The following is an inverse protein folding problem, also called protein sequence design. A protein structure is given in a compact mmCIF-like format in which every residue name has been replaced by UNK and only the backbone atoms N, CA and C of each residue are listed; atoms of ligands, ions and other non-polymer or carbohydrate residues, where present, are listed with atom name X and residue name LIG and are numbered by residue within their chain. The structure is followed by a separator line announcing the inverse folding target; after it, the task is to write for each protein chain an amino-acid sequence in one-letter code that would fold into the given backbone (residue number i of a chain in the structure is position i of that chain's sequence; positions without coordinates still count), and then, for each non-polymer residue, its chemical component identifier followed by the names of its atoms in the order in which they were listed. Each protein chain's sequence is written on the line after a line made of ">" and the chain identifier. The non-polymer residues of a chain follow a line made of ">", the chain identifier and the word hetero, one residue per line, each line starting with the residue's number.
data_IF_752189941026
#
_entry.id   IF_752189941026
#
_cell.length_a   1.000
_cell.length_b   1.000
_cell.length_c   1.000
_cell.angle_alpha   90.00
_cell.angle_beta   90.00
_cell.angle_gamma   90.00
#
_symmetry.space_group_name_H-M   'P 1'
#
loop_
_entity.id
_entity.type
_entity.pdbx_description
1 polymer ?
2 polymer ?
3 polymer ?
4 polymer ?
5 polymer ?
6 non-polymer ?
7 non-polymer ?
8 water ?
#
loop_
_entity_poly.entity_id
_entity_poly.type
_entity_poly.pdbx_seq_one_letter_code
_entity_poly.pdbx_strand_id
2 'polydeoxyribonucleotide' '(DT)(DC)(DA)(DA)(DA)(DA)(DC)(DG)(DT)(DC)(DG)(DT)(DG)(DA)' ?
3 'polydeoxyribonucleotide' '(DG)(DA)(DC)(DA)(DG)(DT)(DT)(DT)(DG)(DG)' ?
4 'polydeoxyribonucleotide' '(DC)(DC)(DA)(DA)(DA)(DC)(DT)(DG)(DT)(DC)(DT)(DC)(DA)(5CM)' ?
5 'polydeoxyribonucleotide' '(DG)(DA)(DC)(DG)(DT)(DT)(DT)(DT)(DG)(DA)' ?
#
# COMPACT_ATOMS: atom_id res chain seq x y z
N UNK A 1 -15.86 2.15 23.20
CA UNK A 1 -15.14 1.26 22.28
C UNK A 1 -15.76 1.19 20.89
N UNK A 2 -15.22 2.00 19.98
CA UNK A 2 -15.82 2.22 18.66
C UNK A 2 -15.95 1.00 17.76
N UNK A 3 -17.14 0.83 17.16
CA UNK A 3 -17.37 -0.15 16.11
C UNK A 3 -17.04 0.46 14.75
N UNK A 4 -16.16 -0.18 14.00
CA UNK A 4 -15.81 0.32 12.67
C UNK A 4 -16.58 -0.43 11.60
N UNK A 5 -17.08 0.29 10.60
CA UNK A 5 -17.77 -0.32 9.48
C UNK A 5 -16.83 -1.22 8.71
N UNK A 6 -17.36 -2.36 8.25
CA UNK A 6 -16.57 -3.35 7.55
C UNK A 6 -16.00 -2.85 6.22
N UNK A 7 -16.71 -1.95 5.55
CA UNK A 7 -16.21 -1.41 4.29
C UNK A 7 -14.95 -0.59 4.53
N UNK A 8 -14.94 0.16 5.62
CA UNK A 8 -13.77 0.92 6.05
C UNK A 8 -12.58 0.00 6.35
N UNK A 9 -12.82 -1.07 7.13
CA UNK A 9 -11.75 -1.99 7.53
C UNK A 9 -11.14 -2.77 6.36
N UNK A 10 -11.98 -3.19 5.41
CA UNK A 10 -11.49 -3.92 4.24
C UNK A 10 -10.50 -3.07 3.46
N UNK A 11 -10.93 -1.87 3.07
CA UNK A 11 -10.05 -0.94 2.39
C UNK A 11 -8.80 -0.64 3.23
N UNK A 12 -9.01 -0.19 4.47
CA UNK A 12 -7.86 0.16 5.33
C UNK A 12 -6.88 -1.00 5.44
N UNK A 13 -7.39 -2.22 5.58
CA UNK A 13 -6.54 -3.39 5.75
C UNK A 13 -5.62 -3.57 4.53
N UNK A 14 -6.16 -3.30 3.34
CA UNK A 14 -5.35 -3.39 2.13
C UNK A 14 -4.30 -2.29 2.06
N UNK A 15 -4.70 -1.07 2.39
CA UNK A 15 -3.77 0.07 2.39
C UNK A 15 -2.66 -0.14 3.42
N UNK A 16 -3.06 -0.54 4.63
CA UNK A 16 -2.09 -0.83 5.70
C UNK A 16 -1.09 -1.88 5.26
N UNK A 17 -1.59 -2.97 4.68
CA UNK A 17 -0.72 -4.02 4.13
C UNK A 17 0.31 -3.47 3.14
N UNK A 18 -0.08 -2.45 2.38
CA UNK A 18 0.87 -1.81 1.50
C UNK A 18 1.86 -0.79 2.07
N UNK A 19 1.32 0.30 2.65
CA UNK A 19 2.10 1.44 3.18
C UNK A 19 2.13 1.61 4.70
N UNK A 20 1.48 0.70 5.43
CA UNK A 20 1.30 0.84 6.86
C UNK A 20 2.37 0.04 7.59
N UNK A 21 2.56 0.28 8.89
CA UNK A 21 3.56 -0.48 9.62
C UNK A 21 3.07 -0.78 11.02
N UNK A 22 3.29 -2.02 11.44
CA UNK A 22 2.89 -2.46 12.77
C UNK A 22 4.15 -2.73 13.61
N UNK A 23 4.37 -1.88 14.60
CA UNK A 23 5.70 -1.76 15.19
C UNK A 23 5.72 -2.05 16.67
N UNK A 24 6.58 -2.98 17.07
CA UNK A 24 6.83 -3.27 18.47
C UNK A 24 8.29 -2.93 18.79
N UNK A 25 8.48 -2.16 19.87
CA UNK A 25 9.80 -1.64 20.18
C UNK A 25 10.18 -1.71 21.66
N UNK A 26 11.46 -1.97 21.91
CA UNK A 26 12.01 -1.96 23.27
C UNK A 26 12.98 -0.79 23.34
N UNK A 27 12.61 0.25 24.09
CA UNK A 27 13.41 1.47 24.15
C UNK A 27 14.15 1.59 25.47
N UNK A 28 15.48 1.62 25.43
CA UNK A 28 16.20 1.77 26.69
C UNK A 28 15.84 3.11 27.31
N UNK A 29 15.39 3.10 28.56
CA UNK A 29 15.23 4.32 29.34
C UNK A 29 15.53 3.99 30.79
N UNK A 30 16.41 4.77 31.44
CA UNK A 30 16.85 4.43 32.79
C UNK A 30 15.79 4.67 33.88
N UNK A 31 14.74 5.42 33.55
CA UNK A 31 13.68 5.73 34.50
C UNK A 31 12.77 4.52 34.69
N UNK A 32 12.94 3.52 33.83
CA UNK A 32 12.07 2.35 33.86
C UNK A 32 12.64 1.25 34.73
N UNK A 33 11.75 0.53 35.40
CA UNK A 33 12.12 -0.59 36.29
C UNK A 33 13.12 -1.52 35.62
N UNK A 34 12.70 -2.09 34.50
CA UNK A 34 13.55 -2.99 33.73
C UNK A 34 14.48 -2.22 32.78
N UNK A 35 14.48 -0.89 32.91
CA UNK A 35 15.41 -0.03 32.20
C UNK A 35 15.16 -0.01 30.69
N UNK A 36 13.94 -0.36 30.29
CA UNK A 36 13.51 -0.30 28.88
C UNK A 36 12.00 -0.07 28.83
N UNK A 37 11.53 0.66 27.82
CA UNK A 37 10.09 0.78 27.62
C UNK A 37 9.66 -0.16 26.51
N UNK A 38 8.53 -0.83 26.71
CA UNK A 38 7.89 -1.55 25.60
C UNK A 38 6.98 -0.53 24.90
N UNK A 39 7.25 -0.30 23.62
CA UNK A 39 6.47 0.65 22.84
C UNK A 39 5.75 -0.09 21.71
N UNK A 40 4.51 0.31 21.44
CA UNK A 40 3.73 -0.31 20.37
C UNK A 40 3.12 0.77 19.50
N UNK A 41 3.33 0.70 18.18
CA UNK A 41 2.77 1.70 17.28
C UNK A 41 2.10 1.08 16.07
N UNK A 42 0.92 1.60 15.72
CA UNK A 42 0.33 1.41 14.40
C UNK A 42 0.49 2.72 13.62
N UNK A 43 1.06 2.62 12.43
CA UNK A 43 1.22 3.80 11.58
C UNK A 43 0.89 3.55 10.10
N UNK A 44 0.45 4.62 9.45
CA UNK A 44 0.28 4.65 8.01
C UNK A 44 1.07 5.82 7.49
N UNK A 45 2.00 5.55 6.58
CA UNK A 45 2.88 6.59 6.07
C UNK A 45 2.35 7.05 4.71
N UNK A 46 2.40 8.35 4.46
CA UNK A 46 2.05 8.88 3.14
C UNK A 46 2.73 10.23 2.87
N UNK A 47 3.07 10.44 1.60
CA UNK A 47 3.64 11.70 1.14
C UNK A 47 2.76 12.87 1.61
N UNK A 48 3.42 13.95 2.01
CA UNK A 48 2.74 15.04 2.69
C UNK A 48 1.72 15.77 1.78
N UNK A 49 1.95 15.74 0.48
CA UNK A 49 0.98 16.32 -0.46
C UNK A 49 -0.34 15.58 -0.34
N UNK A 50 -0.30 14.32 0.11
CA UNK A 50 -1.50 13.49 0.33
C UNK A 50 -1.98 13.46 1.76
N UNK A 51 -1.45 14.37 2.57
CA UNK A 51 -1.73 14.39 4.00
C UNK A 51 -3.23 14.30 4.37
N UNK A 52 -4.10 14.89 3.54
CA UNK A 52 -5.54 14.86 3.79
C UNK A 52 -6.06 13.44 4.04
N UNK A 53 -5.50 12.49 3.30
CA UNK A 53 -5.87 11.08 3.47
C UNK A 53 -5.56 10.64 4.92
N UNK A 54 -4.42 11.09 5.46
CA UNK A 54 -4.05 10.75 6.83
C UNK A 54 -4.93 11.50 7.82
N UNK A 55 -5.24 12.75 7.52
CA UNK A 55 -6.15 13.54 8.36
C UNK A 55 -7.55 12.93 8.41
N UNK A 56 -8.02 12.41 7.27
CA UNK A 56 -9.32 11.72 7.27
C UNK A 56 -9.28 10.49 8.18
N UNK A 57 -8.17 9.74 8.13
CA UNK A 57 -7.97 8.58 9.01
C UNK A 57 -8.20 8.93 10.47
N UNK A 58 -7.64 10.05 10.90
CA UNK A 58 -7.81 10.49 12.29
C UNK A 58 -9.29 10.67 12.61
N UNK A 59 -10.02 11.27 11.68
CA UNK A 59 -11.46 11.48 11.85
C UNK A 59 -12.18 10.13 11.89
N UNK A 60 -11.80 9.22 11.00
CA UNK A 60 -12.48 7.93 10.86
C UNK A 60 -12.21 6.99 12.03
N UNK A 61 -10.94 6.85 12.39
CA UNK A 61 -10.56 5.99 13.51
C UNK A 61 -10.99 6.64 14.82
N UNK A 62 -10.98 7.97 14.86
CA UNK A 62 -11.51 8.72 15.99
C UNK A 62 -10.50 8.96 17.09
N UNK A 63 -9.27 8.50 16.87
CA UNK A 63 -8.18 8.61 17.83
C UNK A 63 -6.87 8.57 17.04
N UNK A 64 -5.77 9.00 17.65
CA UNK A 64 -4.49 9.06 16.95
C UNK A 64 -4.23 10.43 16.38
N UNK A 65 -3.11 10.56 15.67
CA UNK A 65 -2.74 11.88 15.14
C UNK A 65 -1.81 11.72 13.95
N UNK A 66 -1.65 12.80 13.20
CA UNK A 66 -0.74 12.77 12.06
C UNK A 66 0.50 13.57 12.42
N UNK A 67 1.66 13.09 12.00
CA UNK A 67 2.90 13.82 12.27
C UNK A 67 3.61 14.09 10.98
N UNK A 68 4.30 15.22 10.94
CA UNK A 68 4.95 15.69 9.74
C UNK A 68 6.44 15.46 9.86
N UNK A 69 7.04 14.80 8.86
CA UNK A 69 8.47 14.93 8.67
C UNK A 69 8.76 15.27 7.23
N UNK A 70 9.00 16.56 6.98
CA UNK A 70 9.28 17.04 5.64
C UNK A 70 8.27 16.59 4.61
N UNK A 71 8.80 16.00 3.54
CA UNK A 71 8.04 15.57 2.38
C UNK A 71 7.13 14.37 2.70
N UNK A 72 7.22 13.86 3.92
CA UNK A 72 6.45 12.68 4.29
C UNK A 72 5.70 12.89 5.59
N UNK A 73 4.52 12.27 5.73
CA UNK A 73 3.76 12.31 6.99
C UNK A 73 3.35 10.90 7.42
N UNK A 74 2.87 10.77 8.65
CA UNK A 74 2.40 9.48 9.15
C UNK A 74 1.19 9.67 10.00
N UNK A 75 0.20 8.79 9.83
CA UNK A 75 -0.81 8.60 10.88
C UNK A 75 -0.18 7.71 11.95
N UNK A 76 -0.34 8.09 13.21
CA UNK A 76 0.25 7.37 14.36
C UNK A 76 -0.84 7.00 15.35
N UNK A 77 -0.93 5.72 15.71
CA UNK A 77 -1.81 5.31 16.80
C UNK A 77 -1.02 4.48 17.81
N UNK A 78 -1.00 4.98 19.04
CA UNK A 78 -0.11 4.52 20.11
C UNK A 78 -0.86 4.05 21.36
N UNK A 79 -1.78 4.88 21.84
CA UNK A 79 -2.54 4.55 23.05
C UNK A 79 -3.07 3.12 23.00
N UNK A 80 -2.81 2.37 24.07
CA UNK A 80 -3.00 0.93 24.05
C UNK A 80 -4.44 0.45 23.91
N UNK A 81 -5.36 1.10 24.64
CA UNK A 81 -6.77 0.71 24.59
C UNK A 81 -7.37 0.89 23.19
N UNK A 82 -7.28 2.11 22.61
CA UNK A 82 -7.78 2.30 21.25
C UNK A 82 -7.03 1.41 20.27
N UNK A 83 -5.72 1.23 20.47
CA UNK A 83 -4.94 0.41 19.56
C UNK A 83 -5.48 -1.02 19.54
N UNK A 84 -5.73 -1.58 20.73
CA UNK A 84 -6.27 -2.92 20.84
C UNK A 84 -7.63 -3.07 20.15
N UNK A 85 -8.55 -2.14 20.45
CA UNK A 85 -9.88 -2.12 19.85
C UNK A 85 -9.81 -2.07 18.33
N UNK A 86 -8.90 -1.26 17.81
CA UNK A 86 -8.74 -1.07 16.38
C UNK A 86 -8.07 -2.26 15.66
N UNK A 87 -6.97 -2.75 16.22
CA UNK A 87 -6.26 -3.88 15.60
C UNK A 87 -7.08 -5.16 15.66
N UNK A 88 -7.82 -5.34 16.75
CA UNK A 88 -8.71 -6.49 16.86
C UNK A 88 -9.63 -6.56 15.63
N UNK A 89 -10.20 -5.41 15.28
CA UNK A 89 -11.16 -5.31 14.19
C UNK A 89 -10.53 -5.39 12.80
N UNK A 90 -9.30 -4.87 12.68
CA UNK A 90 -8.61 -4.85 11.40
C UNK A 90 -7.93 -6.18 11.10
N UNK A 91 -7.48 -6.84 12.16
CA UNK A 91 -6.73 -8.09 12.05
C UNK A 91 -7.29 -9.10 11.05
N UNK A 92 -8.59 -9.42 11.15
CA UNK A 92 -9.10 -10.49 10.27
C UNK A 92 -9.00 -10.16 8.79
N UNK A 93 -8.92 -8.88 8.45
CA UNK A 93 -8.88 -8.50 7.04
C UNK A 93 -7.46 -8.35 6.48
N UNK A 94 -6.46 -8.38 7.35
CA UNK A 94 -5.06 -8.25 6.95
C UNK A 94 -4.53 -9.56 6.35
N UNK A 95 -3.55 -9.43 5.47
CA UNK A 95 -2.95 -10.56 4.74
C UNK A 95 -1.46 -10.62 5.00
N UNK A 96 -0.77 -9.52 4.67
CA UNK A 96 0.67 -9.41 4.87
C UNK A 96 1.08 -9.12 6.32
N UNK A 97 0.39 -8.18 6.96
CA UNK A 97 0.71 -7.76 8.34
C UNK A 97 -0.13 -8.37 9.48
N UNK A 98 -0.97 -9.36 9.16
CA UNK A 98 -1.87 -9.96 10.13
C UNK A 98 -1.15 -10.66 11.29
N UNK A 99 -0.04 -11.33 11.01
CA UNK A 99 0.72 -11.96 12.07
C UNK A 99 1.24 -10.91 13.04
N UNK A 100 1.80 -9.84 12.49
CA UNK A 100 2.28 -8.73 13.31
C UNK A 100 1.17 -8.22 14.22
N UNK A 101 -0.01 -8.02 13.63
CA UNK A 101 -1.13 -7.45 14.39
C UNK A 101 -1.52 -8.34 15.57
N UNK A 102 -1.68 -9.64 15.32
CA UNK A 102 -2.08 -10.55 16.37
C UNK A 102 -1.06 -10.67 17.51
N UNK A 103 0.21 -10.42 17.21
CA UNK A 103 1.25 -10.44 18.23
C UNK A 103 1.14 -9.20 19.11
N UNK A 104 0.98 -8.04 18.51
CA UNK A 104 0.74 -6.81 19.25
C UNK A 104 -0.41 -6.97 20.25
N UNK A 105 -1.55 -7.49 19.79
CA UNK A 105 -2.67 -7.74 20.70
C UNK A 105 -2.20 -8.61 21.87
N UNK A 106 -1.44 -9.66 21.57
CA UNK A 106 -0.90 -10.53 22.62
C UNK A 106 -0.04 -9.75 23.61
N UNK A 107 0.94 -9.01 23.08
CA UNK A 107 1.81 -8.18 23.92
C UNK A 107 0.99 -7.21 24.78
N UNK A 108 -0.01 -6.59 24.18
CA UNK A 108 -0.91 -5.69 24.92
C UNK A 108 -1.59 -6.40 26.08
N UNK A 109 -2.22 -7.54 25.80
CA UNK A 109 -2.97 -8.26 26.83
C UNK A 109 -2.08 -8.75 27.97
N UNK A 110 -0.81 -9.00 27.68
CA UNK A 110 0.13 -9.51 28.68
C UNK A 110 0.95 -8.42 29.36
N UNK A 111 0.75 -7.18 28.93
CA UNK A 111 1.59 -6.07 29.35
C UNK A 111 1.63 -5.86 30.87
N UNK A 112 0.46 -5.87 31.52
CA UNK A 112 0.51 -5.74 32.98
C UNK A 112 1.36 -6.83 33.62
N UNK A 113 1.13 -8.08 33.21
CA UNK A 113 1.82 -9.22 33.81
C UNK A 113 3.32 -9.21 33.54
N UNK A 114 3.73 -8.48 32.51
CA UNK A 114 5.15 -8.41 32.16
C UNK A 114 5.94 -7.41 32.99
N UNK A 115 5.24 -6.54 33.72
CA UNK A 115 5.94 -5.61 34.61
C UNK A 115 6.27 -6.22 35.98
N UNK A 116 5.88 -7.48 36.20
CA UNK A 116 6.25 -8.18 37.44
C UNK A 116 7.63 -8.82 37.34
N UNK A 117 7.71 -9.85 36.52
CA UNK A 117 8.91 -10.66 36.42
C UNK A 117 9.84 -10.17 35.32
N UNK A 118 11.15 -10.13 35.63
CA UNK A 118 12.17 -9.99 34.60
C UNK A 118 11.95 -11.08 33.55
N UNK A 119 11.44 -12.22 34.00
CA UNK A 119 11.17 -13.38 33.15
C UNK A 119 10.00 -13.18 32.19
N UNK A 120 8.89 -12.66 32.70
CA UNK A 120 7.73 -12.41 31.84
C UNK A 120 7.98 -11.21 30.93
N UNK A 121 8.74 -10.24 31.44
CA UNK A 121 9.13 -9.09 30.63
C UNK A 121 9.97 -9.57 29.43
N UNK A 122 10.81 -10.57 29.67
CA UNK A 122 11.61 -11.16 28.59
C UNK A 122 10.75 -11.93 27.60
N UNK A 123 9.90 -12.82 28.13
CA UNK A 123 8.98 -13.59 27.29
C UNK A 123 8.24 -12.65 26.32
N UNK A 124 7.80 -11.50 26.83
CA UNK A 124 7.12 -10.51 25.99
C UNK A 124 8.09 -9.81 25.04
N UNK A 125 9.34 -9.63 25.46
CA UNK A 125 10.33 -9.02 24.57
C UNK A 125 10.68 -9.90 23.36
N UNK A 126 10.60 -11.22 23.53
CA UNK A 126 10.83 -12.14 22.41
C UNK A 126 9.68 -12.04 21.40
N UNK A 127 8.50 -11.63 21.86
CA UNK A 127 7.37 -11.45 20.95
C UNK A 127 7.64 -10.24 20.06
N UNK A 128 8.22 -9.21 20.67
CA UNK A 128 8.73 -8.05 19.94
C UNK A 128 9.73 -8.50 18.86
N UNK A 129 10.71 -9.29 19.28
CA UNK A 129 11.66 -9.93 18.36
C UNK A 129 10.91 -10.56 17.19
N UNK A 130 9.77 -11.20 17.50
CA UNK A 130 9.00 -11.90 16.47
C UNK A 130 8.40 -10.93 15.45
N UNK A 131 7.73 -9.88 15.93
CA UNK A 131 7.11 -8.90 15.06
C UNK A 131 8.14 -8.26 14.13
N UNK A 132 9.33 -8.01 14.67
CA UNK A 132 10.40 -7.40 13.90
C UNK A 132 10.87 -8.36 12.81
N UNK A 133 10.93 -9.65 13.15
CA UNK A 133 11.26 -10.70 12.20
C UNK A 133 10.29 -10.72 11.01
N UNK A 134 9.03 -10.42 11.24
CA UNK A 134 8.03 -10.42 10.16
C UNK A 134 8.14 -9.16 9.31
N UNK A 135 8.41 -8.02 9.96
CA UNK A 135 8.58 -6.74 9.26
C UNK A 135 9.83 -6.74 8.40
N UNK A 136 9.94 -5.84 7.42
CA UNK A 136 11.22 -5.74 6.73
C UNK A 136 12.07 -4.75 7.55
N UNK A 137 12.94 -5.28 8.41
CA UNK A 137 13.64 -4.50 9.44
C UNK A 137 15.13 -4.45 9.13
N UNK A 138 15.63 -3.29 8.71
CA UNK A 138 17.07 -3.13 8.45
C UNK A 138 17.86 -2.36 9.53
N UNK A 139 17.11 -1.63 10.36
CA UNK A 139 17.67 -0.62 11.26
C UNK A 139 17.71 -0.94 12.77
N UNK A 140 17.28 -2.15 13.12
CA UNK A 140 17.00 -2.49 14.51
C UNK A 140 18.25 -2.63 15.41
N UNK A 141 18.10 -2.20 16.67
CA UNK A 141 19.20 -2.21 17.63
C UNK A 141 18.88 -3.00 18.90
N UNK A 142 17.85 -2.55 19.60
CA UNK A 142 17.49 -3.13 20.90
C UNK A 142 16.53 -4.30 20.78
N UNK A 143 17.00 -5.45 21.27
CA UNK A 143 16.28 -6.70 21.17
C UNK A 143 16.08 -7.32 22.55
N UNK A 144 15.37 -8.44 22.59
CA UNK A 144 15.13 -9.16 23.83
C UNK A 144 16.45 -9.65 24.43
N UNK A 145 17.45 -9.82 23.58
CA UNK A 145 18.79 -10.21 24.00
C UNK A 145 19.54 -9.02 24.63
N UNK A 146 19.25 -7.82 24.14
CA UNK A 146 19.78 -6.61 24.75
C UNK A 146 19.25 -6.55 26.18
N UNK A 147 17.93 -6.71 26.31
CA UNK A 147 17.28 -6.70 27.61
C UNK A 147 17.86 -7.79 28.53
N UNK A 148 18.02 -8.98 27.98
CA UNK A 148 18.55 -10.13 28.70
C UNK A 148 19.85 -9.78 29.43
N UNK A 149 20.83 -9.30 28.68
CA UNK A 149 22.09 -8.86 29.27
C UNK A 149 21.82 -7.91 30.41
N UNK A 150 21.21 -6.76 30.09
CA UNK A 150 20.96 -5.73 31.09
C UNK A 150 20.37 -6.29 32.39
N UNK A 151 19.43 -7.22 32.26
CA UNK A 151 18.77 -7.77 33.44
C UNK A 151 19.72 -8.59 34.32
N UNK A 152 20.90 -8.90 33.79
CA UNK A 152 21.87 -9.71 34.51
C UNK A 152 23.11 -8.91 34.94
N UNK B 1 -16.99 -12.68 -19.17
CA UNK B 1 -16.51 -11.39 -18.71
C UNK B 1 -16.72 -11.20 -17.19
N UNK B 2 -15.70 -11.57 -16.42
CA UNK B 2 -15.83 -11.82 -14.98
C UNK B 2 -16.37 -10.69 -14.10
N UNK B 3 -17.23 -11.06 -13.16
CA UNK B 3 -17.73 -10.17 -12.10
C UNK B 3 -16.96 -10.44 -10.79
N UNK B 4 -16.21 -9.45 -10.32
CA UNK B 4 -15.37 -9.63 -9.12
C UNK B 4 -16.12 -9.41 -7.81
N UNK B 5 -15.75 -10.18 -6.79
CA UNK B 5 -16.39 -10.07 -5.48
C UNK B 5 -16.05 -8.76 -4.79
N UNK B 6 -17.05 -8.13 -4.21
CA UNK B 6 -16.93 -6.78 -3.67
C UNK B 6 -15.95 -6.67 -2.49
N UNK B 7 -15.85 -7.72 -1.69
CA UNK B 7 -14.88 -7.73 -0.60
C UNK B 7 -13.45 -7.78 -1.15
N UNK B 8 -13.26 -8.61 -2.16
CA UNK B 8 -11.98 -8.70 -2.87
C UNK B 8 -11.56 -7.35 -3.41
N UNK B 9 -12.52 -6.66 -4.03
CA UNK B 9 -12.26 -5.36 -4.63
C UNK B 9 -11.91 -4.29 -3.58
N UNK B 10 -12.66 -4.27 -2.48
CA UNK B 10 -12.45 -3.27 -1.47
C UNK B 10 -11.03 -3.37 -0.90
N UNK B 11 -10.62 -4.57 -0.51
CA UNK B 11 -9.28 -4.79 -0.02
C UNK B 11 -8.26 -4.38 -1.06
N UNK B 12 -8.48 -4.84 -2.29
CA UNK B 12 -7.49 -4.64 -3.34
C UNK B 12 -7.33 -3.17 -3.69
N UNK B 13 -8.44 -2.43 -3.67
CA UNK B 13 -8.38 -0.98 -3.93
C UNK B 13 -7.46 -0.31 -2.90
N UNK B 14 -7.61 -0.71 -1.63
CA UNK B 14 -6.75 -0.21 -0.57
C UNK B 14 -5.31 -0.53 -0.86
N UNK B 15 -5.04 -1.80 -1.18
CA UNK B 15 -3.66 -2.20 -1.48
C UNK B 15 -3.11 -1.44 -2.67
N UNK B 16 -3.92 -1.32 -3.72
CA UNK B 16 -3.50 -0.61 -4.91
C UNK B 16 -3.20 0.85 -4.58
N UNK B 17 -4.07 1.49 -3.80
CA UNK B 17 -3.80 2.87 -3.46
C UNK B 17 -2.44 2.95 -2.76
N UNK B 18 -2.12 1.95 -1.93
CA UNK B 18 -0.81 1.95 -1.32
C UNK B 18 0.38 1.60 -2.18
N UNK B 19 0.42 0.36 -2.70
CA UNK B 19 1.56 -0.16 -3.46
C UNK B 19 1.40 -0.33 -4.98
N UNK B 20 0.21 0.00 -5.48
CA UNK B 20 -0.12 -0.27 -6.87
C UNK B 20 0.24 0.87 -7.81
N UNK B 21 0.10 0.65 -9.12
CA UNK B 21 0.34 1.70 -10.11
C UNK B 21 -0.59 1.59 -11.32
N UNK B 22 -1.21 2.72 -11.67
CA UNK B 22 -2.07 2.78 -12.84
C UNK B 22 -1.34 3.67 -13.83
N UNK B 23 -0.84 3.03 -14.89
CA UNK B 23 0.17 3.63 -15.74
C UNK B 23 -0.30 3.75 -17.18
N UNK B 24 -0.06 4.92 -17.78
CA UNK B 24 -0.25 5.13 -19.21
C UNK B 24 1.05 5.66 -19.79
N UNK B 25 1.43 5.14 -20.96
CA UNK B 25 2.71 5.51 -21.57
C UNK B 25 2.57 5.65 -23.07
N UNK B 26 3.36 6.56 -23.62
CA UNK B 26 3.49 6.69 -25.08
C UNK B 26 4.87 6.15 -25.44
N UNK B 27 4.90 4.98 -26.08
CA UNK B 27 6.16 4.32 -26.36
C UNK B 27 6.60 4.59 -27.78
N UNK B 28 7.66 5.40 -27.93
CA UNK B 28 8.06 5.65 -29.32
C UNK B 28 8.45 4.32 -29.95
N UNK B 29 7.81 3.99 -31.06
CA UNK B 29 8.10 2.77 -31.79
C UNK B 29 7.91 3.03 -33.29
N UNK B 30 8.94 2.77 -34.09
CA UNK B 30 8.93 3.21 -35.50
C UNK B 30 8.03 2.37 -36.40
N UNK B 31 7.56 1.24 -35.87
CA UNK B 31 6.70 0.37 -36.67
C UNK B 31 5.25 0.85 -36.65
N UNK B 32 4.94 1.84 -35.81
CA UNK B 32 3.57 2.34 -35.69
C UNK B 32 3.32 3.54 -36.61
N UNK B 33 2.10 3.62 -37.13
CA UNK B 33 1.72 4.68 -38.08
C UNK B 33 2.01 6.06 -37.54
N UNK B 34 1.67 6.27 -36.27
CA UNK B 34 1.91 7.54 -35.61
C UNK B 34 3.27 7.51 -34.90
N UNK B 35 4.02 6.43 -35.13
CA UNK B 35 5.39 6.31 -34.64
C UNK B 35 5.46 6.23 -33.11
N UNK B 36 4.35 5.82 -32.51
CA UNK B 36 4.30 5.61 -31.07
C UNK B 36 3.24 4.57 -30.75
N UNK B 37 3.44 3.83 -29.67
CA UNK B 37 2.41 2.92 -29.19
C UNK B 37 1.75 3.53 -27.96
N UNK B 38 0.43 3.35 -27.84
CA UNK B 38 -0.25 3.68 -26.60
C UNK B 38 -0.31 2.44 -25.70
N UNK B 39 0.31 2.56 -24.52
CA UNK B 39 0.47 1.44 -23.60
C UNK B 39 -0.22 1.69 -22.25
N UNK B 40 -1.06 0.75 -21.82
CA UNK B 40 -1.71 0.83 -20.50
C UNK B 40 -1.25 -0.33 -19.61
N UNK B 41 -0.93 -0.03 -18.35
CA UNK B 41 -0.51 -1.05 -17.37
C UNK B 41 -1.13 -0.84 -16.00
N UNK B 42 -1.82 -1.86 -15.50
CA UNK B 42 -2.14 -1.94 -14.09
C UNK B 42 -1.07 -2.84 -13.43
N UNK B 43 -0.41 -2.33 -12.39
CA UNK B 43 0.57 -3.16 -11.68
C UNK B 43 0.46 -3.06 -10.17
N UNK B 44 0.92 -4.13 -9.52
CA UNK B 44 1.09 -4.15 -8.08
C UNK B 44 2.50 -4.68 -7.83
N UNK B 45 3.24 -3.95 -7.00
CA UNK B 45 4.64 -4.25 -6.79
C UNK B 45 4.78 -4.78 -5.37
N UNK B 46 5.60 -5.81 -5.20
CA UNK B 46 5.88 -6.33 -3.86
C UNK B 46 7.19 -7.08 -3.85
N UNK B 47 7.85 -7.08 -2.69
CA UNK B 47 9.12 -7.79 -2.54
C UNK B 47 8.92 -9.24 -2.92
N UNK B 48 9.92 -9.81 -3.60
CA UNK B 48 9.79 -11.16 -4.14
C UNK B 48 9.51 -12.22 -3.06
N UNK B 49 10.04 -12.03 -1.86
CA UNK B 49 9.74 -12.94 -0.76
C UNK B 49 8.24 -13.04 -0.49
N UNK B 50 7.51 -11.98 -0.84
CA UNK B 50 6.04 -11.95 -0.76
C UNK B 50 5.30 -12.29 -2.08
N UNK B 51 6.05 -12.80 -3.05
CA UNK B 51 5.50 -13.14 -4.37
C UNK B 51 4.21 -13.96 -4.32
N UNK B 52 4.04 -14.80 -3.29
CA UNK B 52 2.81 -15.59 -3.17
C UNK B 52 1.56 -14.70 -3.24
N UNK B 53 1.66 -13.53 -2.62
CA UNK B 53 0.56 -12.56 -2.65
C UNK B 53 0.22 -12.21 -4.10
N UNK B 54 1.25 -11.88 -4.88
CA UNK B 54 1.06 -11.50 -6.28
C UNK B 54 0.53 -12.68 -7.11
N UNK B 55 1.01 -13.90 -6.81
CA UNK B 55 0.53 -15.09 -7.52
C UNK B 55 -0.98 -15.25 -7.30
N UNK B 56 -1.45 -14.97 -6.08
CA UNK B 56 -2.87 -15.11 -5.78
C UNK B 56 -3.71 -14.11 -6.57
N UNK B 57 -3.12 -12.97 -6.91
CA UNK B 57 -3.77 -11.96 -7.76
C UNK B 57 -4.10 -12.52 -9.15
N UNK B 58 -3.13 -13.19 -9.77
CA UNK B 58 -3.36 -13.82 -11.06
C UNK B 58 -4.58 -14.72 -10.98
N UNK B 59 -4.60 -15.62 -10.01
CA UNK B 59 -5.71 -16.53 -9.79
C UNK B 59 -7.04 -15.80 -9.58
N UNK B 60 -7.00 -14.72 -8.81
CA UNK B 60 -8.22 -14.03 -8.41
C UNK B 60 -8.76 -13.17 -9.54
N UNK B 61 -7.87 -12.43 -10.19
CA UNK B 61 -8.28 -11.58 -11.30
C UNK B 61 -8.57 -12.43 -12.53
N UNK B 62 -7.80 -13.50 -12.70
CA UNK B 62 -8.05 -14.48 -13.74
C UNK B 62 -7.19 -14.26 -14.97
N UNK B 63 -6.45 -13.17 -14.96
CA UNK B 63 -5.64 -12.79 -16.11
C UNK B 63 -4.49 -11.93 -15.62
N UNK B 64 -3.45 -11.77 -16.43
CA UNK B 64 -2.25 -11.06 -16.00
C UNK B 64 -1.15 -12.04 -15.58
N UNK B 65 0.00 -11.50 -15.17
CA UNK B 65 1.16 -12.34 -14.84
C UNK B 65 2.13 -11.60 -13.90
N UNK B 66 2.98 -12.37 -13.24
CA UNK B 66 3.99 -11.83 -12.32
C UNK B 66 5.37 -11.77 -13.00
N UNK B 67 6.02 -10.61 -12.96
CA UNK B 67 7.41 -10.51 -13.42
C UNK B 67 8.37 -10.28 -12.25
N UNK B 68 9.60 -10.77 -12.42
CA UNK B 68 10.65 -10.65 -11.42
C UNK B 68 11.65 -9.62 -11.89
N UNK B 69 12.00 -8.69 -11.01
CA UNK B 69 13.16 -7.86 -11.24
C UNK B 69 13.97 -7.75 -9.96
N UNK B 70 15.16 -8.36 -9.97
CA UNK B 70 15.99 -8.41 -8.77
C UNK B 70 15.29 -8.94 -7.53
N UNK B 71 15.35 -8.13 -6.47
CA UNK B 71 14.72 -8.41 -5.18
C UNK B 71 13.20 -8.17 -5.15
N UNK B 72 12.64 -7.72 -6.27
CA UNK B 72 11.24 -7.29 -6.27
C UNK B 72 10.44 -7.90 -7.43
N UNK B 73 9.13 -8.04 -7.25
CA UNK B 73 8.29 -8.55 -8.33
C UNK B 73 7.05 -7.67 -8.57
N UNK B 74 6.41 -7.85 -9.71
CA UNK B 74 5.22 -7.05 -10.03
C UNK B 74 4.10 -7.90 -10.61
N UNK B 75 2.89 -7.73 -10.09
CA UNK B 75 1.74 -8.21 -10.86
C UNK B 75 1.48 -7.22 -12.01
N UNK B 76 1.40 -7.74 -13.23
CA UNK B 76 1.25 -6.93 -14.43
C UNK B 76 -0.05 -7.29 -15.18
N UNK B 77 -0.90 -6.30 -15.44
CA UNK B 77 -2.03 -6.49 -16.35
C UNK B 77 -2.06 -5.40 -17.41
N UNK B 78 -1.67 -5.78 -18.63
CA UNK B 78 -1.72 -4.90 -19.81
C UNK B 78 -2.78 -5.22 -20.86
N UNK B 79 -3.50 -6.32 -20.67
CA UNK B 79 -4.47 -6.74 -21.68
C UNK B 79 -5.70 -5.86 -21.60
N UNK B 80 -5.97 -5.18 -22.69
CA UNK B 80 -6.88 -4.04 -22.65
C UNK B 80 -8.33 -4.39 -22.28
N UNK B 81 -8.87 -5.45 -22.88
CA UNK B 81 -10.23 -5.89 -22.55
C UNK B 81 -10.38 -6.33 -21.08
N UNK B 82 -9.54 -7.28 -20.62
CA UNK B 82 -9.59 -7.64 -19.19
C UNK B 82 -9.34 -6.43 -18.31
N UNK B 83 -8.38 -5.59 -18.69
CA UNK B 83 -8.03 -4.38 -17.96
C UNK B 83 -9.23 -3.44 -17.80
N UNK B 84 -10.01 -3.29 -18.86
CA UNK B 84 -11.13 -2.37 -18.81
C UNK B 84 -12.13 -2.92 -17.80
N UNK B 85 -12.45 -4.20 -17.95
CA UNK B 85 -13.39 -4.88 -17.09
C UNK B 85 -12.98 -4.84 -15.60
N UNK B 86 -11.71 -5.06 -15.34
CA UNK B 86 -11.20 -5.04 -13.97
C UNK B 86 -11.27 -3.65 -13.33
N UNK B 87 -10.70 -2.66 -14.01
CA UNK B 87 -10.66 -1.29 -13.52
C UNK B 87 -12.04 -0.67 -13.39
N UNK B 88 -12.95 -1.02 -14.29
CA UNK B 88 -14.32 -0.55 -14.18
C UNK B 88 -14.87 -0.95 -12.82
N UNK B 89 -14.57 -2.18 -12.41
CA UNK B 89 -15.05 -2.68 -11.12
C UNK B 89 -14.25 -2.19 -9.88
N UNK B 90 -12.98 -1.87 -10.07
CA UNK B 90 -12.14 -1.41 -8.97
C UNK B 90 -12.34 0.08 -8.69
N UNK B 91 -12.44 0.85 -9.76
CA UNK B 91 -12.42 2.31 -9.71
C UNK B 91 -13.26 2.98 -8.61
N UNK B 92 -14.51 2.55 -8.43
CA UNK B 92 -15.32 3.25 -7.43
C UNK B 92 -14.82 3.06 -5.99
N UNK B 93 -13.96 2.07 -5.75
CA UNK B 93 -13.39 1.87 -4.42
C UNK B 93 -12.05 2.55 -4.20
N UNK B 94 -11.45 3.08 -5.27
CA UNK B 94 -10.15 3.75 -5.17
C UNK B 94 -10.29 5.15 -4.58
N UNK B 95 -9.50 5.44 -3.55
CA UNK B 95 -9.40 6.78 -2.97
C UNK B 95 -8.30 7.71 -3.53
N UNK B 96 -7.12 7.15 -3.74
CA UNK B 96 -5.98 7.89 -4.30
C UNK B 96 -5.81 7.89 -5.82
N UNK B 97 -6.05 6.71 -6.40
CA UNK B 97 -5.84 6.44 -7.83
C UNK B 97 -7.10 6.42 -8.72
N UNK B 98 -8.23 6.83 -8.17
CA UNK B 98 -9.50 6.74 -8.89
C UNK B 98 -9.51 7.54 -10.19
N UNK B 99 -8.92 8.72 -10.20
CA UNK B 99 -8.91 9.53 -11.42
C UNK B 99 -8.02 8.90 -12.48
N UNK B 100 -6.87 8.36 -12.07
CA UNK B 100 -6.02 7.65 -13.02
C UNK B 100 -6.81 6.53 -13.67
N UNK B 101 -7.49 5.72 -12.84
CA UNK B 101 -8.21 4.55 -13.37
C UNK B 101 -9.23 4.99 -14.41
N UNK B 102 -9.98 6.06 -14.12
CA UNK B 102 -10.96 6.59 -15.09
C UNK B 102 -10.31 7.08 -16.37
N UNK B 103 -9.17 7.75 -16.27
CA UNK B 103 -8.50 8.17 -17.49
C UNK B 103 -8.14 6.97 -18.36
N UNK B 104 -7.54 5.94 -17.74
CA UNK B 104 -7.24 4.69 -18.44
C UNK B 104 -8.49 4.12 -19.13
N UNK B 105 -9.60 4.06 -18.39
CA UNK B 105 -10.83 3.53 -18.97
C UNK B 105 -11.22 4.35 -20.21
N UNK B 106 -11.08 5.68 -20.10
CA UNK B 106 -11.41 6.57 -21.22
C UNK B 106 -10.44 6.38 -22.41
N UNK B 107 -9.15 6.21 -22.11
CA UNK B 107 -8.18 5.94 -23.19
C UNK B 107 -8.51 4.64 -23.93
N UNK B 108 -8.79 3.57 -23.19
CA UNK B 108 -9.08 2.26 -23.79
C UNK B 108 -10.29 2.31 -24.72
N UNK B 109 -11.33 3.03 -24.30
CA UNK B 109 -12.54 3.12 -25.09
C UNK B 109 -12.29 3.90 -26.37
N UNK B 110 -11.39 4.88 -26.29
CA UNK B 110 -11.15 5.79 -27.39
C UNK B 110 -9.98 5.35 -28.29
N UNK B 111 -9.38 4.22 -27.96
CA UNK B 111 -8.19 3.74 -28.67
C UNK B 111 -8.42 3.45 -30.16
N UNK B 112 -9.51 2.74 -30.51
CA UNK B 112 -9.76 2.57 -31.95
C UNK B 112 -9.88 3.92 -32.67
N UNK B 113 -10.60 4.86 -32.08
CA UNK B 113 -10.73 6.21 -32.63
C UNK B 113 -9.38 6.93 -32.73
N UNK B 114 -8.50 6.69 -31.75
CA UNK B 114 -7.16 7.30 -31.72
C UNK B 114 -6.30 6.87 -32.90
N UNK B 115 -6.52 5.66 -33.40
CA UNK B 115 -5.67 5.09 -34.44
C UNK B 115 -6.01 5.60 -35.85
N UNK B 116 -7.19 6.19 -35.99
CA UNK B 116 -7.59 6.81 -37.25
C UNK B 116 -7.07 8.24 -37.46
N UNK B 117 -7.22 9.06 -36.43
CA UNK B 117 -7.04 10.50 -36.54
C UNK B 117 -5.84 10.99 -35.72
N UNK B 118 -4.85 11.59 -36.40
CA UNK B 118 -3.66 12.15 -35.75
C UNK B 118 -4.07 13.18 -34.70
N UNK B 119 -5.14 13.92 -34.99
CA UNK B 119 -5.71 14.88 -34.05
C UNK B 119 -6.35 14.20 -32.84
N UNK B 120 -7.05 13.10 -33.08
CA UNK B 120 -7.64 12.32 -32.00
C UNK B 120 -6.55 11.56 -31.26
N UNK B 121 -5.53 11.11 -32.00
CA UNK B 121 -4.42 10.39 -31.38
C UNK B 121 -3.69 11.31 -30.41
N UNK B 122 -3.50 12.55 -30.82
CA UNK B 122 -2.83 13.53 -29.96
C UNK B 122 -3.71 13.85 -28.74
N UNK B 123 -5.03 13.87 -28.98
CA UNK B 123 -5.97 14.14 -27.91
C UNK B 123 -5.85 13.08 -26.82
N UNK B 124 -5.77 11.81 -27.21
CA UNK B 124 -5.64 10.72 -26.24
C UNK B 124 -4.29 10.80 -25.53
N UNK B 125 -3.26 11.23 -26.25
CA UNK B 125 -1.95 11.41 -25.62
C UNK B 125 -1.98 12.42 -24.48
N UNK B 126 -2.84 13.44 -24.59
CA UNK B 126 -2.96 14.44 -23.52
C UNK B 126 -3.61 13.83 -22.30
N UNK B 127 -4.45 12.81 -22.49
CA UNK B 127 -5.05 12.12 -21.36
C UNK B 127 -3.98 11.33 -20.62
N UNK B 128 -3.05 10.72 -21.37
CA UNK B 128 -1.97 10.03 -20.67
C UNK B 128 -1.07 11.02 -19.94
N UNK B 129 -0.92 12.22 -20.51
CA UNK B 129 -0.20 13.27 -19.80
C UNK B 129 -0.86 13.50 -18.44
N UNK B 130 -2.19 13.54 -18.43
CA UNK B 130 -2.92 13.81 -17.20
C UNK B 130 -2.79 12.69 -16.16
N UNK B 131 -2.61 11.45 -16.62
CA UNK B 131 -2.33 10.35 -15.69
C UNK B 131 -0.97 10.53 -15.02
N UNK B 132 0.06 10.81 -15.83
CA UNK B 132 1.39 11.02 -15.28
C UNK B 132 1.38 12.16 -14.27
N UNK B 133 0.62 13.21 -14.58
CA UNK B 133 0.51 14.37 -13.68
C UNK B 133 -0.06 14.00 -12.32
N UNK B 134 -0.93 12.99 -12.28
CA UNK B 134 -1.53 12.49 -11.04
C UNK B 134 -0.62 11.53 -10.26
N UNK B 135 0.16 10.72 -10.98
CA UNK B 135 1.08 9.76 -10.37
C UNK B 135 2.28 10.51 -9.83
N UNK B 136 3.09 9.88 -8.96
CA UNK B 136 4.26 10.60 -8.52
C UNK B 136 5.33 10.31 -9.56
N UNK B 137 5.42 11.20 -10.55
CA UNK B 137 6.15 10.88 -11.77
C UNK B 137 7.47 11.65 -11.82
N UNK B 138 8.54 10.98 -12.22
CA UNK B 138 9.91 11.53 -12.17
C UNK B 138 10.67 11.37 -13.48
N UNK B 139 10.79 10.13 -13.93
CA UNK B 139 11.61 9.76 -15.10
C UNK B 139 10.89 9.86 -16.45
N UNK B 140 9.71 10.46 -16.45
CA UNK B 140 8.90 10.56 -17.67
C UNK B 140 9.59 11.35 -18.78
N UNK B 141 9.47 10.85 -20.01
CA UNK B 141 10.24 11.35 -21.14
C UNK B 141 9.36 11.72 -22.34
N UNK B 142 8.61 10.75 -22.83
CA UNK B 142 7.76 10.95 -24.00
C UNK B 142 6.36 11.43 -23.61
N UNK B 143 5.96 12.59 -24.13
CA UNK B 143 4.69 13.22 -23.79
C UNK B 143 3.89 13.56 -25.04
N UNK B 144 2.68 14.11 -24.84
CA UNK B 144 1.83 14.44 -25.98
C UNK B 144 2.52 15.39 -26.94
N UNK B 145 3.26 16.34 -26.37
CA UNK B 145 3.94 17.34 -27.19
C UNK B 145 5.16 16.76 -27.90
N UNK B 146 5.76 15.73 -27.30
CA UNK B 146 6.83 15.00 -27.97
C UNK B 146 6.28 14.34 -29.23
N UNK B 147 5.07 13.79 -29.10
CA UNK B 147 4.36 13.20 -30.23
C UNK B 147 4.05 14.25 -31.29
N UNK B 148 3.54 15.39 -30.85
CA UNK B 148 3.16 16.49 -31.76
C UNK B 148 4.30 16.87 -32.69
N UNK B 149 5.50 17.02 -32.12
CA UNK B 149 6.69 17.26 -32.90
C UNK B 149 6.82 16.24 -34.03
N UNK B 150 7.00 14.97 -33.65
CA UNK B 150 7.23 13.91 -34.62
C UNK B 150 6.16 13.89 -35.72
N UNK B 151 4.96 14.32 -35.37
CA UNK B 151 3.86 14.35 -36.32
C UNK B 151 4.03 15.46 -37.36
N UNK B 152 4.98 16.36 -37.10
CA UNK B 152 5.17 17.54 -37.95
C UNK B 152 6.57 17.65 -38.56
#
# INVERSE_FOLDING_TARGET
>A
NTKYNKEFLLYLAGFVDGDGSIIAQIKPNQSYKFKHQLSLTFQVTQKTQRRWFLDKLVDEIGVGYVRDRGSVSDYILSEIKPLHNFLTQLQPFLKLKQKQANLVLKIIEQLPSAKESPDKFLEVCTWVDQIAALNDSKTRKTTSETVRAVLD
>B
NTKYNKEFLLYLAGFVDGDGSIIAQIKPNQSYKFKHQLSLTFQVTQKTQRRWFLDKLVDEIGVGYVRDRGSVSDYILSEIKPLHNFLTQLQPFLKLKQKQANLVLKIIEQLPSAKESPDKFLEVCTWVDQIAALNDSKTRKTTSETVRAVLD
#
